data_IF_205930564710
#
_entry.id   IF_205930564710
#
_cell.length_a   1.000
_cell.length_b   1.000
_cell.length_c   1.000
_cell.angle_alpha   90.00
_cell.angle_beta   90.00
_cell.angle_gamma   90.00
#
_symmetry.space_group_name_H-M   'P 1'
#
loop_
_entity.id
_entity.type
_entity.pdbx_description
1 polymer ?
#
# COMPACT_ATOMS: atom_id res chain seq x y z
N UNK A 1 -11.06 27.10 10.58
CA UNK A 1 -11.62 26.10 9.45
C UNK A 1 -9.91 24.98 9.79
N UNK A 2 -10.95 23.90 9.98
CA UNK A 2 -10.27 22.45 10.28
C UNK A 2 -9.87 21.86 8.60
N UNK A 3 -8.88 21.38 9.01
CA UNK A 3 -9.18 20.20 7.97
C UNK A 3 -8.90 18.48 8.39
N UNK A 4 -9.15 17.91 7.99
CA UNK A 4 -9.21 16.68 8.07
C UNK A 4 -7.31 16.32 7.89
N UNK A 5 -6.60 15.78 9.24
CA UNK A 5 -5.52 15.12 9.27
C UNK A 5 -5.77 13.56 8.94
N UNK A 6 -6.81 13.32 9.32
CA UNK A 6 -6.57 11.58 9.65
C UNK A 6 -7.17 10.99 8.40
N UNK A 7 -5.94 9.60 8.02
CA UNK A 7 -6.28 9.48 6.95
C UNK A 7 -7.98 8.33 6.40
N UNK A 8 -8.43 8.72 5.08
CA UNK A 8 -10.00 8.19 5.09
C UNK A 8 -10.21 6.88 5.26
N UNK A 9 -8.54 6.01 5.59
CA UNK A 9 -8.69 4.22 4.84
C UNK A 9 -8.59 3.56 3.76
N UNK A 10 -7.94 2.65 3.41
CA UNK A 10 -7.25 2.31 2.33
C UNK A 10 -8.59 2.10 1.35
N UNK A 11 -9.50 1.51 1.52
CA UNK A 11 -10.74 1.38 0.79
C UNK A 11 -11.10 2.51 0.15
N UNK A 12 -11.27 3.72 0.90
CA UNK A 12 -11.67 5.08 0.54
C UNK A 12 -10.69 5.63 0.25
N UNK A 13 -9.64 5.36 -0.46
CA UNK A 13 -8.39 6.33 -0.40
C UNK A 13 -8.69 6.11 -2.30
N UNK A 14 -8.05 7.00 -2.82
CA UNK A 14 -8.18 7.32 -4.31
C UNK A 14 -7.60 5.72 -5.28
N UNK A 15 -8.67 5.28 -6.13
CA UNK A 15 -8.55 3.75 -6.77
C UNK A 15 -8.67 2.87 -5.58
N UNK A 16 -8.91 3.02 -4.49
CA UNK A 16 -9.27 1.78 -3.40
C UNK A 16 -7.88 1.68 -3.18
N UNK A 17 -7.23 2.68 -3.07
CA UNK A 17 -5.49 2.70 -2.06
C UNK A 17 -4.37 2.58 -3.36
N UNK A 18 -4.64 2.84 -4.48
CA UNK A 18 -3.65 2.45 -5.43
C UNK A 18 -2.05 4.35 -5.14
N UNK A 19 -2.59 4.56 -4.26
CA UNK A 19 -1.31 5.58 -3.41
C UNK A 19 -0.10 5.50 -2.63
N UNK A 20 0.57 5.90 -2.49
CA UNK A 20 1.78 5.66 -1.89
C UNK A 20 1.63 5.65 -0.37
N UNK A 21 0.39 5.69 0.03
CA UNK A 21 -0.07 5.50 1.71
C UNK A 21 -0.22 4.19 1.09
N UNK A 22 -1.10 3.65 0.93
CA UNK A 22 -1.94 2.60 0.74
C UNK A 22 -1.05 1.43 -0.02
N UNK A 23 0.25 1.69 -0.65
CA UNK A 23 0.62 0.85 -0.95
C UNK A 23 1.50 0.37 0.33
N UNK A 24 1.94 1.47 1.19
CA UNK A 24 2.80 1.35 2.43
C UNK A 24 1.94 0.03 3.19
N UNK A 25 0.60 0.60 3.26
CA UNK A 25 -0.01 -0.53 4.11
C UNK A 25 -0.43 -1.68 3.70
N UNK A 26 -0.49 -1.78 2.34
CA UNK A 26 -0.15 -3.42 1.62
C UNK A 26 0.77 -4.01 1.86
N UNK A 27 2.05 -3.36 2.16
CA UNK A 27 3.07 -3.69 2.21
C UNK A 27 3.47 -4.63 3.53
N UNK A 28 2.89 -3.57 4.71
CA UNK A 28 2.65 -3.96 6.20
C UNK A 28 1.77 -5.36 6.26
N UNK A 29 0.82 -5.53 5.45
CA UNK A 29 -0.33 -6.72 5.69
C UNK A 29 0.85 -7.76 4.78
N UNK A 30 2.07 -7.53 4.07
CA UNK A 30 2.71 -8.67 3.30
C UNK A 30 3.49 -9.45 5.00
N UNK A 31 3.84 -7.95 5.49
CA UNK A 31 5.30 -8.46 6.29
C UNK A 31 4.72 -8.72 7.32
N UNK A 32 3.08 -8.97 7.71
CA UNK A 32 2.14 -9.11 9.00
C UNK A 32 2.89 -7.74 9.93
N UNK A 33 3.12 -6.95 9.74
CA UNK A 33 3.50 -5.77 10.69
C UNK A 33 1.87 -5.09 11.03
N UNK A 34 0.78 -4.88 10.26
CA UNK A 34 -0.39 -5.14 10.15
C UNK A 34 -1.02 -6.11 9.50
N UNK A 35 -2.21 -6.62 10.59
CA UNK A 35 -3.08 -7.59 9.91
C UNK A 35 -3.65 -7.02 8.80
N UNK A 36 -4.03 -7.78 7.82
CA UNK A 36 -5.30 -7.77 6.23
C UNK A 36 -6.31 -6.35 6.60
N UNK A 37 -6.54 -6.72 7.90
CA UNK A 37 -8.48 -6.36 7.95
C UNK A 37 -7.87 -4.53 8.71
N UNK A 38 -6.57 -4.55 8.86
CA UNK A 38 -6.80 -2.79 9.21
C UNK A 38 -6.48 -2.26 8.01
N UNK A 39 -7.72 -1.24 7.72
CA UNK A 39 -7.55 -0.07 6.61
C UNK A 39 -6.81 1.19 7.15
N UNK A 40 -6.09 1.64 8.35
CA UNK A 40 -5.39 2.93 8.87
C UNK A 40 -6.48 3.75 8.70
N UNK A 41 -7.68 3.56 8.32
CA UNK A 41 -8.78 4.54 9.06
C UNK A 41 -8.78 5.75 10.33
N UNK A 42 -8.54 6.63 10.11
CA UNK A 42 -8.44 7.43 10.94
C UNK A 42 -6.77 7.61 11.39
N UNK A 43 -5.96 6.94 11.01
CA UNK A 43 -4.53 7.56 11.55
C UNK A 43 -3.70 8.66 10.64
N UNK A 44 -3.47 9.07 11.76
CA UNK A 44 -2.58 10.79 11.86
C UNK A 44 -0.85 10.83 11.08
N UNK A 45 -0.29 11.50 10.70
CA UNK A 45 0.75 11.59 9.94
C UNK A 45 1.62 10.74 10.84
N UNK A 46 1.61 10.92 11.80
CA UNK A 46 3.26 10.60 12.60
C UNK A 46 3.52 9.34 12.81
N UNK A 47 1.59 8.17 13.15
CA UNK A 47 1.63 7.02 12.85
C UNK A 47 2.16 6.12 11.31
N UNK A 48 2.12 6.96 10.09
CA UNK A 48 2.19 6.56 9.02
C UNK A 48 3.91 6.59 9.06
N UNK A 49 4.62 7.34 9.71
CA UNK A 49 6.09 7.55 9.61
C UNK A 49 6.57 6.60 10.41
N UNK A 50 6.10 6.34 11.65
CA UNK A 50 6.08 5.23 12.38
C UNK A 50 6.33 3.54 11.78
N UNK A 51 5.08 3.19 10.82
CA UNK A 51 4.44 2.41 9.64
C UNK A 51 5.93 2.84 8.56
N UNK A 52 5.50 3.11 8.04
CA UNK A 52 7.23 3.55 7.22
C UNK A 52 8.45 2.91 7.13
N UNK A 53 8.93 3.60 8.54
CA UNK A 53 10.42 2.95 8.98
C UNK A 53 10.18 1.65 9.09
N UNK A 54 9.13 0.39 9.95
CA UNK A 54 8.65 -0.68 9.75
C UNK A 54 9.15 -1.53 8.73
N UNK A 55 8.15 -0.92 7.68
CA UNK A 55 7.64 -1.77 6.35
C UNK A 55 9.23 -1.34 5.92
N UNK A 56 10.01 0.22 5.67
CA UNK A 56 11.42 0.20 5.21
C UNK A 56 12.19 -0.87 5.67
N UNK A 57 12.42 -1.07 6.75
CA UNK A 57 13.30 -2.23 7.97
C UNK A 57 12.89 -3.62 7.23
N UNK A 58 11.54 -3.82 7.28
CA UNK A 58 11.17 -5.01 6.96
C UNK A 58 11.69 -5.52 5.33
N UNK A 59 11.92 -4.63 4.19
CA UNK A 59 12.15 -4.84 3.27
C UNK A 59 13.91 -4.95 2.61
N UNK A 60 14.64 -4.23 3.73
CA UNK A 60 15.93 -4.52 3.35
C UNK A 60 16.43 -5.45 3.43
N UNK A 61 15.71 -7.03 4.39
CA UNK A 61 16.85 -8.01 3.79
C UNK A 61 16.33 -8.29 2.21
N UNK A 62 15.70 -7.89 1.91
CA UNK A 62 15.59 -8.32 0.41
C UNK A 62 15.76 -7.55 -0.82
N UNK A 63 16.52 -6.38 -0.45
CA UNK A 63 17.08 -5.52 -1.32
C UNK A 63 15.74 -4.70 -2.05
N UNK A 64 14.80 -4.71 -1.04
CA UNK A 64 13.14 -4.13 -1.65
C UNK A 64 13.02 -4.75 -3.08
N UNK A 65 12.81 -5.87 -3.47
CA UNK A 65 12.93 -6.14 -4.39
C UNK A 65 11.74 -7.71 -4.44
N UNK A 66 10.84 -7.72 -5.06
CA UNK A 66 10.02 -8.50 -4.86
C UNK A 66 10.28 -9.84 -5.30
N UNK A 67 11.31 -10.23 -6.11
CA UNK A 67 12.13 -11.40 -6.57
C UNK A 67 12.72 -11.73 -5.44
N UNK A 68 13.36 -11.15 -4.60
CA UNK A 68 13.99 -11.75 -3.47
C UNK A 68 13.00 -11.98 -2.60
N UNK A 69 11.78 -12.24 -2.63
CA UNK A 69 10.98 -12.03 -1.34
C UNK A 69 11.12 -14.42 -1.31
N UNK A 70 11.09 -14.70 -0.03
CA UNK A 70 10.79 -16.30 0.06
C UNK A 70 9.32 -16.44 -0.67
N UNK A 71 9.34 -17.71 -0.90
CA UNK A 71 7.84 -17.84 -1.80
C UNK A 71 6.83 -17.58 -1.04
N UNK A 72 6.59 -17.75 0.15
CA UNK A 72 5.33 -17.49 1.05
C UNK A 72 4.92 -16.00 1.01
N UNK A 73 6.28 -15.05 1.34
CA UNK A 73 5.89 -13.86 1.07
C UNK A 73 5.80 -13.52 -0.20
N UNK A 74 6.80 -14.57 -0.97
CA UNK A 74 6.35 -12.98 -2.37
C UNK A 74 4.76 -13.74 -3.24
N UNK A 75 3.64 -15.08 -2.36
CA UNK A 75 2.93 -14.88 -3.27
C UNK A 75 1.59 -14.87 -1.95
N UNK A 76 1.82 -14.30 -1.36
CA UNK A 76 1.10 -13.45 -0.08
C UNK A 76 1.18 -11.82 -0.72
N UNK A 77 2.18 -11.34 -1.47
CA UNK A 77 2.41 -9.89 -1.73
C UNK A 77 1.73 -10.26 -3.27
N UNK A 78 1.74 -11.67 -3.99
CA UNK A 78 0.74 -11.56 -5.21
C UNK A 78 -0.53 -11.50 -5.40
N UNK A 79 -0.90 -12.07 -4.12
CA UNK A 79 -2.44 -12.14 -3.77
C UNK A 79 -2.81 -10.74 -3.09
N UNK A 80 -2.12 -10.17 -2.20
CA UNK A 80 -2.87 -8.70 -2.34
C UNK A 80 -2.85 -8.21 -3.37
N UNK A 81 -1.74 -7.22 -3.91
CA UNK A 81 -1.80 -6.45 -4.99
C UNK A 81 -2.59 -7.19 -5.98
N UNK A 82 -2.55 -8.39 -6.58
CA UNK A 82 -3.55 -8.97 -7.63
C UNK A 82 -4.47 -8.09 -7.42
N UNK A 83 -5.43 -8.42 -5.81
CA UNK A 83 -6.86 -7.97 -5.38
C UNK A 83 -6.59 -6.15 -5.46
N UNK A 84 -5.55 -5.58 -5.13
CA UNK A 84 -5.38 -4.04 -5.43
C UNK A 84 -5.82 -3.82 -6.55
N UNK A 85 -5.09 -4.61 -7.99
CA UNK A 85 -5.05 -4.00 -9.06
C UNK A 85 -6.84 -3.88 -9.63
N UNK A 86 -7.24 -5.39 -9.28
CA UNK A 86 -8.60 -5.46 -9.99
C UNK A 86 -9.29 -4.43 -9.45
N UNK A 87 -9.72 -4.43 -8.33
CA UNK A 87 -9.95 -3.05 -7.76
C UNK A 87 -9.95 -1.57 -8.30
N UNK A 88 -8.29 -1.36 -8.25
CA UNK A 88 -8.17 -0.34 -8.87
C UNK A 88 -9.05 -0.03 -10.36
N UNK A 89 -8.47 -1.28 -10.96
CA UNK A 89 -9.11 -0.43 -12.60
C UNK A 89 -10.85 -0.56 -12.29
N UNK A 90 -11.62 -1.70 -11.54
CA UNK A 90 -13.00 -0.97 -11.64
C UNK A 90 -13.29 0.42 -11.35
N UNK A 91 -12.39 1.26 -10.37
CA UNK A 91 -12.48 2.61 -10.03
C UNK A 91 -11.83 3.36 -10.96
N UNK A 92 -11.42 2.84 -12.44
CA UNK A 92 -10.66 3.59 -13.29
C UNK A 92 -9.48 3.81 -13.13
N UNK A 93 -8.25 3.53 -13.04
CA UNK A 93 -7.54 3.43 -12.51
C UNK A 93 -6.29 2.97 -13.56
N UNK A 94 -5.30 3.05 -14.27
CA UNK A 94 -4.93 2.51 -15.38
C UNK A 94 -3.24 2.50 -14.76
N UNK A 95 -2.32 1.45 -15.57
CA UNK A 95 -0.71 1.60 -15.13
C UNK A 95 -0.94 2.81 -16.09
N UNK A 96 -1.43 3.12 -17.02
CA UNK A 96 -1.07 3.96 -18.20
C UNK A 96 -1.21 5.30 -17.58
N UNK A 97 -1.67 5.42 -16.52
CA UNK A 97 -2.07 7.06 -16.08
C UNK A 97 -0.51 7.61 -14.85
N UNK A 98 0.08 6.60 -14.82
CA UNK A 98 1.46 6.94 -14.24
C UNK A 98 2.44 7.24 -15.29
N UNK A 99 2.44 7.08 -16.52
CA UNK A 99 2.68 7.38 -17.57
C UNK A 99 2.55 8.70 -18.40
N UNK A 100 1.34 9.06 -18.07
CA UNK A 100 0.65 10.02 -18.80
C UNK A 100 1.70 11.31 -18.95
N UNK A 101 2.36 11.72 -17.86
CA UNK A 101 2.75 12.84 -18.38
C UNK A 101 3.75 13.13 -19.35
N UNK A 102 4.15 11.75 -19.95
CA UNK A 102 5.05 11.79 -21.35
C UNK A 102 4.66 11.82 -22.11
N UNK A 103 3.33 12.64 -22.93
CA UNK A 103 2.73 13.00 -23.60
C UNK A 103 3.24 13.71 -24.63
#
# INVERSE_FOLDING_TARGET
>A
MNRPTAYVGIHADVYGGMTDIGRMIRDAWVFGILPETETCEGWELPKFDTLYGQVHAAWDPYGHMVSQLPADLRARHERIYDTAVKRARELGWSPDLDDDEDE
#
